data_IF_469578113296
#
_entry.id   IF_469578113296
#
_cell.length_a   1.000
_cell.length_b   1.000
_cell.length_c   1.000
_cell.angle_alpha   90.00
_cell.angle_beta   90.00
_cell.angle_gamma   90.00
#
_symmetry.space_group_name_H-M   'P 1'
#
loop_
_entity.id
_entity.type
_entity.pdbx_description
1 polymer ?
#
# COMPACT_ATOMS: atom_id res chain seq x y z
N UNK A 1 -18.22 -41.74 -11.57
CA UNK A 1 -16.51 -41.56 -11.75
C UNK A 1 -16.43 -39.78 -11.88
N UNK A 2 -15.95 -39.02 -11.22
CA UNK A 2 -15.13 -37.97 -11.09
C UNK A 2 -13.90 -37.97 -11.54
N UNK A 3 -13.47 -37.37 -12.79
CA UNK A 3 -12.12 -36.80 -13.80
C UNK A 3 -11.15 -36.38 -12.88
N UNK A 4 -10.27 -37.33 -12.35
CA UNK A 4 -9.26 -35.98 -11.69
C UNK A 4 -8.04 -35.64 -12.52
N UNK A 5 -8.39 -34.00 -12.98
CA UNK A 5 -7.58 -33.71 -13.54
C UNK A 5 -6.57 -32.98 -12.79
N UNK A 6 -5.24 -33.84 -12.62
CA UNK A 6 -4.05 -33.31 -12.12
C UNK A 6 -3.11 -32.14 -12.91
N UNK A 7 -3.38 -30.90 -12.53
CA UNK A 7 -2.44 -30.34 -13.34
C UNK A 7 -0.88 -30.10 -12.92
N UNK A 8 -0.60 -30.77 -13.41
CA UNK A 8 0.88 -31.02 -13.49
C UNK A 8 1.42 -29.81 -14.50
N UNK A 9 2.06 -29.23 -13.36
CA UNK A 9 2.82 -27.81 -13.74
C UNK A 9 4.88 -28.28 -14.21
N UNK A 10 4.41 -28.14 -15.52
CA UNK A 10 5.93 -28.28 -15.98
C UNK A 10 6.99 -28.03 -15.48
N UNK A 11 7.68 -28.82 -14.93
CA UNK A 11 9.25 -28.53 -14.04
C UNK A 11 9.70 -27.56 -15.28
N UNK A 12 10.29 -26.48 -15.32
CA UNK A 12 11.52 -25.68 -16.14
C UNK A 12 12.51 -26.39 -15.53
N UNK A 13 13.16 -26.49 -16.70
CA UNK A 13 14.68 -27.09 -17.14
C UNK A 13 15.50 -26.01 -16.42
N UNK A 14 16.02 -26.08 -15.29
CA UNK A 14 17.09 -24.86 -15.46
C UNK A 14 18.37 -24.94 -15.88
N UNK A 15 17.98 -23.88 -16.94
CA UNK A 15 19.03 -23.29 -17.38
C UNK A 15 20.02 -22.83 -16.09
N UNK A 16 21.58 -23.20 -15.82
CA UNK A 16 22.24 -22.64 -14.76
C UNK A 16 22.55 -21.07 -15.63
N UNK A 17 21.67 -19.61 -15.05
CA UNK A 17 22.64 -18.85 -15.11
C UNK A 17 22.94 -18.43 -13.79
N UNK A 18 24.12 -18.02 -14.34
CA UNK A 18 25.47 -17.37 -13.39
C UNK A 18 24.18 -16.38 -12.63
N UNK A 19 24.99 -15.87 -11.53
CA UNK A 19 24.49 -14.95 -10.76
C UNK A 19 24.07 -13.81 -11.58
N UNK A 20 22.83 -13.67 -11.44
CA UNK A 20 22.07 -12.06 -12.19
C UNK A 20 23.26 -11.18 -12.15
N UNK A 21 23.85 -10.28 -12.92
CA UNK A 21 24.56 -8.96 -12.63
C UNK A 21 23.26 -8.13 -12.08
N UNK A 22 23.57 -7.27 -10.94
CA UNK A 22 22.92 -6.54 -10.07
C UNK A 22 22.67 -5.69 -11.16
N UNK A 23 21.00 -5.42 -10.89
CA UNK A 23 20.74 -4.16 -11.78
C UNK A 23 21.06 -3.01 -10.92
N UNK A 24 22.11 -2.13 -11.55
CA UNK A 24 22.50 -1.19 -10.61
C UNK A 24 21.54 -0.02 -10.08
N UNK A 25 20.65 -0.44 -9.50
CA UNK A 25 19.79 0.67 -9.29
C UNK A 25 18.58 0.72 -8.60
N UNK A 26 17.85 1.28 -7.87
CA UNK A 26 16.43 1.42 -6.85
C UNK A 26 15.65 1.73 -8.17
N UNK A 27 14.89 0.57 -8.14
CA UNK A 27 13.72 0.94 -9.45
C UNK A 27 12.70 2.05 -9.06
N UNK A 28 12.85 2.28 -8.14
CA UNK A 28 11.83 3.91 -8.55
C UNK A 28 12.49 5.20 -8.55
N UNK A 29 13.94 5.17 -8.02
CA UNK A 29 14.57 6.27 -8.32
C UNK A 29 15.38 6.50 -9.15
N UNK A 30 15.96 4.94 -9.55
CA UNK A 30 16.98 4.65 -10.87
C UNK A 30 18.34 5.12 -10.06
N UNK A 31 18.44 5.93 -8.72
CA UNK A 31 19.99 6.00 -8.40
C UNK A 31 20.53 4.14 -8.12
N UNK A 32 21.43 4.15 -7.92
CA UNK A 32 22.48 3.41 -7.00
C UNK A 32 22.36 3.35 -5.21
N UNK A 33 23.25 3.06 -4.70
CA UNK A 33 22.62 2.87 -3.16
C UNK A 33 23.06 4.16 -2.31
N UNK A 34 24.03 4.91 -3.35
CA UNK A 34 24.19 5.98 -3.12
C UNK A 34 22.80 7.28 -3.47
N UNK A 35 22.23 7.29 -2.17
CA UNK A 35 20.64 8.34 -2.92
C UNK A 35 21.16 9.70 -3.53
N UNK A 36 20.28 9.71 -4.60
CA UNK A 36 20.51 11.27 -5.42
C UNK A 36 21.73 11.29 -5.80
N UNK A 37 23.15 10.72 -5.74
CA UNK A 37 24.26 10.74 -6.08
C UNK A 37 24.86 11.55 -5.53
N UNK A 38 24.40 11.94 -4.02
CA UNK A 38 25.20 12.40 -2.66
C UNK A 38 25.93 11.60 -2.23
N UNK A 39 27.38 11.21 -1.91
CA UNK A 39 28.42 10.63 -1.04
C UNK A 39 27.86 10.48 0.20
N UNK A 40 26.84 10.96 0.89
CA UNK A 40 26.84 11.08 2.38
C UNK A 40 25.48 10.39 2.48
N UNK A 41 24.91 10.27 1.92
CA UNK A 41 23.16 9.21 1.91
C UNK A 41 23.48 7.76 1.16
N UNK A 42 23.76 6.88 2.18
CA UNK A 42 23.77 5.64 1.67
C UNK A 42 22.54 4.84 2.09
N UNK A 43 22.26 3.69 1.27
CA UNK A 43 21.13 2.93 1.59
C UNK A 43 21.64 1.93 1.00
N UNK A 44 21.42 0.92 1.95
CA UNK A 44 21.39 -0.52 1.33
C UNK A 44 20.03 -1.01 0.80
N UNK A 45 20.13 -1.68 -0.80
CA UNK A 45 19.24 -1.88 -1.58
C UNK A 45 18.63 -3.47 -1.16
N UNK A 46 17.60 -3.69 -1.03
CA UNK A 46 16.93 -4.66 -0.97
C UNK A 46 16.47 -5.48 -2.40
N UNK A 47 16.65 -6.79 -2.84
CA UNK A 47 16.03 -7.18 -3.83
C UNK A 47 15.03 -8.14 -3.92
N UNK A 48 14.24 -8.14 -4.75
CA UNK A 48 12.63 -8.77 -4.67
C UNK A 48 13.17 -10.13 -5.34
N UNK A 49 12.81 -11.33 -4.66
CA UNK A 49 13.53 -12.45 -4.98
C UNK A 49 12.60 -12.52 -6.18
N UNK A 50 11.67 -12.76 -6.59
CA UNK A 50 10.86 -12.49 -8.13
C UNK A 50 11.32 -12.18 -9.34
N UNK A 51 11.42 -10.80 -9.00
CA UNK A 51 11.78 -10.29 -10.88
C UNK A 51 12.82 -9.47 -10.30
N UNK A 52 13.60 -9.68 -9.22
CA UNK A 52 15.36 -9.37 -9.23
C UNK A 52 15.27 -7.59 -9.68
N UNK A 53 14.33 -6.46 -9.60
CA UNK A 53 14.50 -5.49 -8.95
C UNK A 53 14.70 -4.81 -7.51
N UNK A 54 15.59 -3.99 -7.27
CA UNK A 54 16.32 -3.57 -6.31
C UNK A 54 15.16 -2.18 -5.65
N UNK A 55 15.70 -2.08 -4.88
CA UNK A 55 14.80 -1.24 -4.05
C UNK A 55 15.29 -0.27 -3.00
N UNK A 56 15.36 1.11 -2.63
CA UNK A 56 15.78 1.58 -1.65
C UNK A 56 14.62 1.36 -0.47
N UNK A 57 14.99 0.83 0.61
CA UNK A 57 13.92 0.61 1.81
C UNK A 57 12.96 1.89 1.51
N UNK A 58 13.54 2.79 2.14
CA UNK A 58 13.02 4.49 2.32
C UNK A 58 11.89 4.88 0.73
N UNK A 59 12.42 4.45 -0.25
CA UNK A 59 12.08 4.32 -1.64
C UNK A 59 10.23 3.64 -1.39
N UNK A 60 10.16 2.56 -1.04
CA UNK A 60 9.16 1.86 -0.88
C UNK A 60 8.18 2.15 0.68
N UNK A 61 8.93 2.46 1.10
CA UNK A 61 8.84 2.50 3.01
C UNK A 61 8.64 1.51 3.90
N UNK A 62 9.41 0.91 3.12
CA UNK A 62 10.02 -0.50 3.80
C UNK A 62 10.47 -0.36 5.49
N UNK A 63 10.88 -0.85 6.21
CA UNK A 63 11.67 -1.03 6.95
C UNK A 63 12.71 -2.05 7.04
N UNK A 64 14.09 -1.23 6.67
CA UNK A 64 15.18 -1.38 6.64
C UNK A 64 15.93 -3.23 7.42
N UNK A 65 14.90 -3.29 8.45
CA UNK A 65 15.06 -4.64 9.40
C UNK A 65 14.33 -5.69 8.34
N UNK A 66 13.44 -5.49 7.67
CA UNK A 66 12.88 -6.42 7.01
C UNK A 66 13.42 -6.80 6.24
N UNK A 67 14.32 -6.40 5.52
CA UNK A 67 15.52 -6.50 4.08
C UNK A 67 16.65 -7.81 5.28
N UNK A 68 16.55 -7.62 6.05
CA UNK A 68 17.74 -8.69 6.92
C UNK A 68 17.08 -10.05 6.99
N UNK A 69 15.83 -10.04 6.62
CA UNK A 69 15.67 -12.19 6.95
C UNK A 69 15.74 -12.72 5.96
N UNK A 70 16.69 -13.48 6.65
CA UNK A 70 16.96 -14.83 5.89
C UNK A 70 15.83 -16.13 6.10
N UNK A 71 14.63 -16.34 6.76
CA UNK A 71 13.48 -16.66 6.81
C UNK A 71 12.63 -16.86 5.75
N UNK A 72 12.39 -15.73 5.08
CA UNK A 72 11.03 -15.68 4.27
C UNK A 72 12.21 -14.67 2.71
N UNK A 73 11.88 -14.93 1.77
CA UNK A 73 12.56 -13.80 0.86
C UNK A 73 12.02 -12.75 0.54
N UNK A 74 11.94 -11.72 0.84
CA UNK A 74 11.30 -10.28 0.34
C UNK A 74 10.75 -10.39 -1.15
N UNK A 75 9.29 -9.76 -1.38
CA UNK A 75 8.65 -9.78 -2.78
C UNK A 75 8.47 -7.82 -2.95
N UNK A 76 8.97 -7.36 -3.89
CA UNK A 76 8.36 -6.30 -4.10
C UNK A 76 6.83 -6.09 -3.99
N UNK A 77 5.91 -4.64 -4.01
CA UNK A 77 4.69 -4.86 -4.35
C UNK A 77 3.71 -5.10 -5.65
N UNK A 78 4.57 -5.40 -6.63
CA UNK A 78 3.91 -6.33 -8.16
C UNK A 78 4.15 -7.88 -7.91
N UNK A 79 5.05 -7.91 -6.80
CA UNK A 79 5.27 -9.86 -6.95
C UNK A 79 4.40 -10.12 -5.59
N UNK A 80 4.11 -9.44 -4.96
CA UNK A 80 3.55 -9.82 -3.37
C UNK A 80 2.96 -11.06 -3.77
N UNK A 81 2.90 -12.40 -2.49
CA UNK A 81 1.98 -13.08 -2.78
C UNK A 81 1.32 -12.79 -1.75
N UNK A 82 -0.32 -13.60 -2.11
CA UNK A 82 -0.86 -13.40 -0.47
C UNK A 82 -0.82 -14.81 0.10
N UNK A 83 -0.46 -15.02 1.73
CA UNK A 83 0.13 -15.42 2.46
C UNK A 83 -0.66 -16.70 3.01
N UNK A 84 -1.95 -16.55 2.50
CA UNK A 84 -3.75 -17.14 2.60
C UNK A 84 -3.86 -18.04 1.38
N UNK A 85 -3.66 -17.73 0.33
CA UNK A 85 -3.88 -18.57 -1.54
C UNK A 85 -3.06 -18.99 -2.26
N UNK A 86 -1.54 -17.84 -1.69
CA UNK A 86 -0.37 -18.05 -2.49
C UNK A 86 -0.69 -17.48 -3.96
N UNK A 87 -1.43 -16.85 -4.24
CA UNK A 87 -1.75 -16.27 -5.74
C UNK A 87 -1.21 -14.69 -5.06
N UNK A 88 -0.79 -14.16 -6.49
CA UNK A 88 -0.58 -12.59 -6.80
C UNK A 88 -1.75 -11.93 -7.11
N UNK A 89 -2.80 -12.70 -7.82
CA UNK A 89 -3.84 -12.07 -8.70
C UNK A 89 -4.66 -11.04 -7.50
N UNK A 90 -5.71 -10.21 -7.97
CA UNK A 90 -6.32 -9.50 -7.59
C UNK A 90 -5.54 -8.89 -6.46
N UNK A 91 -4.60 -7.81 -7.44
CA UNK A 91 -3.47 -6.83 -6.49
C UNK A 91 -4.32 -5.59 -5.75
N UNK A 92 -5.72 -5.44 -6.42
CA UNK A 92 -6.04 -4.28 -5.73
C UNK A 92 -6.82 -4.55 -4.69
N UNK A 93 -6.99 -5.48 -4.54
CA UNK A 93 -7.89 -6.42 -3.35
C UNK A 93 -6.49 -6.70 -2.03
N UNK A 94 -5.34 -6.49 -2.57
CA UNK A 94 -4.40 -6.95 -1.43
C UNK A 94 -4.00 -5.98 -0.40
N UNK A 95 -3.71 -6.43 0.36
CA UNK A 95 -3.09 -5.00 1.38
C UNK A 95 -1.93 -5.99 1.92
N UNK A 96 -0.73 -4.58 2.36
CA UNK A 96 0.77 -5.35 2.43
C UNK A 96 0.81 -4.84 4.32
N UNK A 97 0.78 -5.58 5.46
CA UNK A 97 1.37 -5.39 6.66
C UNK A 97 2.50 -4.42 7.07
N UNK A 98 2.05 -3.88 8.03
CA UNK A 98 2.88 -2.75 7.86
C UNK A 98 3.92 -2.92 8.91
N UNK A 99 4.04 -3.98 9.47
CA UNK A 99 5.29 -4.41 10.34
C UNK A 99 6.10 -5.35 9.56
N UNK A 100 5.45 -6.68 8.69
CA UNK A 100 6.19 -7.32 7.87
C UNK A 100 5.89 -7.53 6.31
N UNK A 101 5.82 -6.42 5.93
CA UNK A 101 5.21 -6.44 4.80
C UNK A 101 4.70 -7.84 3.93
N UNK A 102 3.93 -8.25 4.54
CA UNK A 102 3.67 -9.86 4.48
C UNK A 102 1.83 -9.53 3.26
N UNK A 103 1.64 -9.93 2.11
CA UNK A 103 0.59 -9.71 1.40
C UNK A 103 -0.76 -10.48 2.32
N UNK A 104 -1.64 -9.55 1.84
CA UNK A 104 -2.91 -10.42 2.22
C UNK A 104 -4.27 -9.80 1.40
N UNK A 105 -4.79 -10.53 1.01
CA UNK A 105 -5.91 -10.48 0.27
C UNK A 105 -6.96 -9.95 1.48
N UNK A 106 -7.95 -8.91 1.43
CA UNK A 106 -8.99 -8.25 1.78
C UNK A 106 -10.02 -9.62 2.26
N UNK A 107 -10.37 -10.60 1.47
CA UNK A 107 -11.26 -11.87 1.34
C UNK A 107 -10.62 -12.96 1.88
N UNK A 108 -9.36 -12.91 2.02
CA UNK A 108 -8.73 -14.18 2.52
C UNK A 108 -8.26 -14.31 4.04
N UNK A 109 -8.81 -12.83 5.01
CA UNK A 109 -8.88 -12.92 6.04
C UNK A 109 -9.63 -13.71 6.85
N UNK A 110 -10.08 -13.78 8.19
CA UNK A 110 -10.76 -14.30 9.20
C UNK A 110 -11.05 -13.68 9.74
N UNK A 111 -12.35 -12.73 10.37
CA UNK A 111 -13.32 -12.58 9.49
C UNK A 111 -12.98 -12.10 7.79
N UNK A 112 -13.46 -12.08 6.84
CA UNK A 112 -13.25 -11.34 5.40
C UNK A 112 -13.71 -9.99 5.80
N UNK A 113 -13.00 -9.09 5.01
CA UNK A 113 -13.16 -7.77 4.61
C UNK A 113 -13.37 -7.40 2.98
N UNK A 114 -14.78 -6.72 3.04
CA UNK A 114 -15.79 -6.34 2.20
C UNK A 114 -14.71 -5.25 0.97
N UNK A 115 -13.32 -4.83 1.61
CA UNK A 115 -13.11 -4.02 1.02
C UNK A 115 -11.79 -3.03 1.60
N UNK A 116 -10.40 -3.04 0.58
CA UNK A 116 -9.33 -2.86 1.50
C UNK A 116 -9.53 -1.68 2.48
N UNK A 117 -8.82 -1.13 3.65
CA UNK A 117 -9.34 0.02 4.69
C UNK A 117 -8.15 0.81 4.15
N UNK A 118 -8.55 1.85 3.75
CA UNK A 118 -7.93 3.61 3.76
C UNK A 118 -6.86 4.30 4.86
N UNK A 119 -6.46 2.91 5.94
CA UNK A 119 -5.40 3.39 6.58
C UNK A 119 -4.67 1.82 6.68
N UNK A 120 -3.27 1.83 7.91
CA UNK A 120 -2.54 0.75 7.88
C UNK A 120 -3.28 -0.23 8.32
N UNK A 121 -2.83 -1.52 7.39
CA UNK A 121 -3.08 -2.49 7.88
C UNK A 121 -1.92 -3.43 8.82
N UNK A 122 -2.36 -4.35 9.62
CA UNK A 122 -1.38 -5.14 10.42
C UNK A 122 -1.92 -6.29 10.57
N UNK A 123 -1.31 -7.79 9.67
CA UNK A 123 -1.93 -8.79 9.97
C UNK A 123 -2.14 -9.30 11.52
N UNK A 124 -2.48 -10.74 11.71
CA UNK A 124 -3.52 -11.02 13.32
C UNK A 124 -2.15 -11.44 13.88
N UNK A 125 -1.00 -12.35 12.63
CA UNK A 125 0.30 -12.93 13.45
C UNK A 125 1.08 -11.45 14.11
N UNK A 126 1.21 -10.50 13.36
CA UNK A 126 1.90 -9.03 13.78
C UNK A 126 1.23 -8.56 14.86
N UNK A 127 -0.33 -8.58 14.78
CA UNK A 127 -0.88 -8.27 15.88
C UNK A 127 -1.09 -9.16 17.61
N UNK A 128 -0.76 -10.37 17.50
CA UNK A 128 -0.26 -10.77 18.45
C UNK A 128 0.82 -10.80 18.91
N UNK A 129 2.18 -11.06 18.37
CA UNK A 129 3.34 -10.98 18.37
C UNK A 129 4.13 -9.37 18.75
N UNK A 130 3.41 -8.81 18.53
CA UNK A 130 3.87 -7.39 18.33
C UNK A 130 3.13 -6.48 18.68
N UNK A 131 2.24 -6.09 19.69
CA UNK A 131 0.81 -5.38 20.10
C UNK A 131 1.40 -4.23 20.34
N UNK A 132 2.63 -3.66 20.93
CA UNK A 132 3.35 -2.40 20.81
C UNK A 132 3.73 -1.48 19.80
N UNK A 133 3.99 -2.61 18.57
CA UNK A 133 4.39 -1.97 17.45
C UNK A 133 3.16 -1.56 16.43
N UNK A 134 1.96 -1.71 17.04
CA UNK A 134 0.74 -1.42 16.35
C UNK A 134 -0.26 0.31 17.12
N UNK A 135 0.08 1.23 16.18
CA UNK A 135 -0.59 2.26 16.85
C UNK A 135 -2.24 2.16 16.91
N UNK A 136 -2.24 2.86 17.95
CA UNK A 136 -4.26 2.69 18.21
C UNK A 136 -4.63 3.38 17.30
N UNK A 137 -6.24 2.50 17.00
CA UNK A 137 -6.68 3.45 16.11
C UNK A 137 -7.92 4.31 16.57
N UNK A 138 -6.82 5.83 15.66
CA UNK A 138 -7.37 7.12 16.00
C UNK A 138 -8.67 7.14 16.41
N UNK A 139 -9.80 7.10 16.83
CA UNK A 139 -11.21 7.40 16.91
C UNK A 139 -11.56 8.34 16.06
N UNK A 140 -12.47 8.20 14.70
CA UNK A 140 -13.11 9.54 13.93
C UNK A 140 -13.55 10.40 14.44
N UNK A 141 -13.33 11.14 14.80
CA UNK A 141 -14.08 12.79 15.71
C UNK A 141 -15.31 12.84 14.49
N UNK A 142 -16.40 11.92 14.99
CA UNK A 142 -17.86 12.16 13.98
C UNK A 142 -18.41 13.51 14.29
N UNK A 143 -18.25 14.36 13.17
CA UNK A 143 -18.45 15.84 12.87
C UNK A 143 -18.06 16.88 12.82
N UNK A 144 -18.71 17.63 11.52
CA UNK A 144 -18.43 18.53 10.77
C UNK A 144 -18.70 18.76 9.08
N UNK A 145 -19.66 18.18 8.27
CA UNK A 145 -20.62 18.31 7.37
C UNK A 145 -21.42 18.80 7.53
N UNK A 146 -22.86 18.92 8.70
CA UNK A 146 -23.88 19.88 8.34
C UNK A 146 -23.56 21.10 8.95
N UNK A 147 -22.64 21.83 9.07
CA UNK A 147 -22.83 23.45 9.16
C UNK A 147 -22.64 23.92 8.07
N UNK A 148 -21.93 23.68 7.16
CA UNK A 148 -21.66 24.57 5.85
C UNK A 148 -22.94 24.72 5.28
N UNK A 149 -23.76 23.87 4.81
CA UNK A 149 -25.43 24.13 3.80
C UNK A 149 -26.41 24.77 4.65
N UNK A 150 -26.42 24.68 5.99
CA UNK A 150 -27.01 25.62 6.60
C UNK A 150 -26.85 27.18 6.51
N UNK A 151 -25.49 27.60 6.35
CA UNK A 151 -25.18 29.37 6.59
C UNK A 151 -25.69 29.58 5.12
N UNK A 152 -25.56 28.46 3.86
CA UNK A 152 -25.47 28.93 2.34
C UNK A 152 -27.12 28.76 2.02
N UNK A 153 -27.69 28.09 2.79
CA UNK A 153 -29.22 28.50 2.90
C UNK A 153 -30.22 29.34 3.17
N UNK A 154 -29.35 30.50 4.49
CA UNK A 154 -29.74 31.34 5.01
C UNK A 154 -29.32 32.70 4.27
N UNK A 155 -28.12 32.91 3.69
CA UNK A 155 -27.72 33.67 3.02
C UNK A 155 -28.46 33.81 1.89
N UNK A 156 -28.80 32.90 0.83
CA UNK A 156 -29.97 32.51 -0.08
C UNK A 156 -31.37 33.26 0.53
N UNK A 157 -31.52 32.84 0.77
CA UNK A 157 -32.75 33.77 2.01
C UNK A 157 -32.51 34.63 2.38
N UNK A 158 -32.05 35.50 2.53
CA UNK A 158 -31.53 37.14 2.74
C UNK A 158 -31.46 37.87 1.54
N UNK A 159 -30.73 37.44 0.34
CA UNK A 159 -30.79 38.11 -0.74
C UNK A 159 -32.12 38.06 -1.57
N UNK A 160 -33.19 37.27 -1.04
CA UNK A 160 -34.48 37.54 -2.10
C UNK A 160 -35.19 38.72 -1.01
N UNK A 161 -34.85 38.96 -0.04
CA UNK A 161 -35.73 39.89 0.42
C UNK A 161 -35.52 41.24 0.05
N UNK A 162 -34.58 41.67 -0.53
CA UNK A 162 -34.96 43.07 -0.94
C UNK A 162 -34.91 43.94 -2.77
N UNK A 163 -36.02 44.35 -3.26
CA UNK A 163 -35.97 44.33 -4.53
C UNK A 163 -35.57 45.38 -4.60
N UNK A 164 -35.95 46.19 -4.22
CA UNK A 164 -36.02 47.96 -4.43
C UNK A 164 -35.13 48.82 -4.07
N UNK A 165 -33.43 49.00 -4.48
CA UNK A 165 -32.42 50.27 -4.47
C UNK A 165 -32.23 49.56 -5.48
N UNK A 166 -32.66 49.96 -7.30
CA UNK A 166 -32.44 50.55 -8.33
C UNK A 166 -32.58 51.37 -8.98
N UNK A 167 -33.31 52.46 -8.17
CA UNK A 167 -33.96 53.50 -9.02
C UNK A 167 -33.66 55.03 -8.53
N UNK A 168 -32.08 55.52 -8.40
CA UNK A 168 -31.95 56.58 -8.10
C UNK A 168 -30.62 56.52 -8.36
N UNK A 169 -30.26 56.86 -9.53
CA UNK A 169 -29.36 57.35 -10.61
C UNK A 169 -29.73 57.73 -11.92
N UNK A 170 -30.26 58.87 -12.28
CA UNK A 170 -30.21 60.38 -13.22
C UNK A 170 -30.73 61.21 -12.49
N UNK A 171 -30.52 61.72 -12.29
CA UNK A 171 -30.54 63.72 -12.34
C UNK A 171 -29.17 64.02 -12.37
#
# INVERSE_FOLDING_TARGET
>A
MPSNIKSSRPKRKSAVLGPPKPLTGCARCLFGPEKDGSPDVYEDLITCYDCRKSWHPTCIKLRPELALREDEPWQCGNCKTCQKCESTDNENKMMMCENCDKGWHCYCLDPPLDAVPTGAFYCDGCKERYPDRIPPRKKRKSGSHKKKKRNQRQQLQQLQQHPQQQHNYQR
#
